data_IF_681487341490
#
_entry.id   IF_681487341490
#
_cell.length_a   1.000
_cell.length_b   1.000
_cell.length_c   1.000
_cell.angle_alpha   90.00
_cell.angle_beta   90.00
_cell.angle_gamma   90.00
#
_symmetry.space_group_name_H-M   'P 1'
#
loop_
_entity.id
_entity.type
_entity.pdbx_description
1 polymer ?
#
# COMPACT_ATOMS: atom_id res chain seq x y z
N UNK A 1 -20.28 43.21 -14.96
CA UNK A 1 -19.70 43.24 -13.67
C UNK A 1 -18.33 42.44 -13.56
N UNK A 2 -17.33 42.96 -13.75
CA UNK A 2 -15.99 42.35 -14.52
C UNK A 2 -15.81 41.29 -12.52
N UNK A 3 -15.10 39.79 -13.33
CA UNK A 3 -14.93 39.63 -11.76
C UNK A 3 -13.52 39.90 -11.23
N UNK A 4 -12.68 40.48 -12.10
CA UNK A 4 -11.47 41.00 -11.37
C UNK A 4 -11.31 41.95 -10.47
N UNK A 5 -12.69 42.82 -10.21
CA UNK A 5 -13.07 44.07 -9.32
C UNK A 5 -13.28 43.26 -8.24
N UNK A 6 -14.02 41.76 -8.21
CA UNK A 6 -14.79 41.72 -6.77
C UNK A 6 -13.64 41.20 -6.16
N UNK A 7 -13.89 42.05 -4.65
CA UNK A 7 -13.05 41.65 -3.77
C UNK A 7 -12.73 40.53 -3.23
N UNK A 8 -13.46 39.41 -3.02
CA UNK A 8 -12.89 38.03 -3.31
C UNK A 8 -11.68 37.76 -4.23
N UNK A 9 -11.88 37.82 -5.56
CA UNK A 9 -10.79 38.18 -5.79
C UNK A 9 -9.48 39.10 -5.73
N UNK A 10 -9.39 39.54 -5.13
CA UNK A 10 -8.54 40.67 -4.54
C UNK A 10 -7.73 40.07 -3.57
N UNK A 11 -8.42 39.39 -2.67
CA UNK A 11 -8.14 38.95 -1.44
C UNK A 11 -7.26 37.57 -1.30
N UNK A 12 -7.65 36.87 -2.75
CA UNK A 12 -7.30 35.53 -2.72
C UNK A 12 -6.10 35.52 -3.34
N UNK A 13 -6.23 36.24 -4.85
CA UNK A 13 -5.39 36.02 -5.93
C UNK A 13 -4.27 36.71 -5.79
N UNK A 14 -4.70 38.24 -5.30
CA UNK A 14 -2.64 39.26 -5.14
C UNK A 14 -1.85 38.05 -4.45
N UNK A 15 -1.89 37.33 -3.54
CA UNK A 15 -0.54 36.83 -3.01
C UNK A 15 0.18 35.54 -4.02
N UNK A 16 -1.04 35.62 -4.87
CA UNK A 16 -0.18 34.38 -6.15
C UNK A 16 0.31 35.06 -7.31
N UNK A 17 -0.16 36.13 -7.66
CA UNK A 17 0.36 37.57 -8.12
C UNK A 17 1.77 37.72 -7.82
N UNK A 18 2.49 37.46 -7.49
CA UNK A 18 3.49 37.86 -6.90
C UNK A 18 4.58 37.26 -5.91
N UNK A 19 5.07 35.81 -6.72
CA UNK A 19 6.06 35.25 -5.66
C UNK A 19 7.33 36.17 -5.84
N UNK A 20 8.05 36.46 -4.42
CA UNK A 20 9.34 37.28 -4.33
C UNK A 20 10.28 35.85 -5.18
N UNK A 21 11.35 36.85 -5.62
CA UNK A 21 11.92 36.20 -6.74
C UNK A 21 13.14 35.40 -5.78
N UNK A 22 13.13 34.27 -5.67
CA UNK A 22 13.98 33.13 -5.76
C UNK A 22 15.25 33.35 -6.65
N UNK A 23 16.85 33.00 -6.34
CA UNK A 23 17.67 33.63 -7.48
C UNK A 23 17.57 31.95 -7.68
N UNK A 24 17.66 31.65 -9.19
CA UNK A 24 18.23 30.55 -9.67
C UNK A 24 16.85 29.59 -10.42
N UNK A 25 15.56 30.06 -10.91
CA UNK A 25 14.56 29.91 -12.16
C UNK A 25 14.95 29.67 -13.38
N UNK A 26 15.12 28.23 -13.81
CA UNK A 26 14.62 28.03 -14.91
C UNK A 26 13.01 28.37 -15.64
N UNK A 27 13.86 28.93 -16.61
CA UNK A 27 12.20 29.85 -17.29
C UNK A 27 11.45 28.63 -18.04
N UNK A 28 10.20 28.98 -17.18
CA UNK A 28 8.74 27.60 -18.14
C UNK A 28 8.13 28.96 -18.77
N UNK A 29 7.85 28.09 -20.24
CA UNK A 29 6.83 28.69 -20.72
C UNK A 29 5.66 29.56 -20.23
N UNK A 30 4.81 31.09 -21.17
CA UNK A 30 4.27 31.99 -20.08
C UNK A 30 2.81 30.73 -20.16
N UNK A 31 2.72 30.14 -18.81
CA UNK A 31 1.87 30.00 -18.54
C UNK A 31 0.33 30.83 -18.45
N UNK A 32 -0.80 30.58 -18.88
CA UNK A 32 -1.97 31.13 -18.59
C UNK A 32 -2.35 31.01 -17.34
N UNK A 33 -2.87 32.68 -16.60
CA UNK A 33 -3.55 33.14 -15.50
C UNK A 33 -4.14 31.76 -14.94
N UNK A 34 -4.78 31.01 -15.67
CA UNK A 34 -5.93 30.19 -15.76
C UNK A 34 -4.99 28.77 -15.31
N UNK A 35 -3.75 28.17 -16.05
CA UNK A 35 -2.92 27.07 -16.17
C UNK A 35 -2.09 27.07 -14.65
N UNK A 36 -2.08 28.28 -14.18
CA UNK A 36 -1.34 28.36 -12.67
C UNK A 36 -2.41 28.47 -11.61
N UNK A 37 -3.59 28.67 -11.18
CA UNK A 37 -4.88 28.32 -10.73
C UNK A 37 -4.74 27.19 -10.91
N UNK A 38 -4.63 26.35 -11.79
CA UNK A 38 -4.71 24.73 -11.96
C UNK A 38 -4.05 23.95 -11.42
N UNK A 39 -2.67 24.04 -11.81
CA UNK A 39 -1.41 23.91 -11.30
C UNK A 39 -1.42 24.07 -9.61
N UNK A 40 -1.72 25.24 -9.16
CA UNK A 40 -2.20 25.01 -7.42
C UNK A 40 -3.22 24.39 -6.98
N UNK A 41 -4.08 24.34 -7.86
CA UNK A 41 -5.34 23.71 -6.73
C UNK A 41 -4.80 22.17 -6.70
N UNK A 42 -4.34 21.54 -7.95
CA UNK A 42 -3.77 19.74 -8.18
C UNK A 42 -2.69 20.13 -6.87
N UNK A 43 -1.95 20.73 -6.98
CA UNK A 43 -0.76 20.50 -5.95
C UNK A 43 -1.65 20.89 -4.48
N UNK A 44 -2.34 21.35 -3.81
CA UNK A 44 -3.28 21.42 -2.59
C UNK A 44 -3.73 19.73 -2.92
N UNK A 45 -4.01 18.94 -3.75
CA UNK A 45 -5.58 17.80 -3.48
C UNK A 45 -4.36 16.98 -2.88
N UNK A 46 -5.30 16.03 -1.90
CA UNK A 46 -4.84 15.07 -0.83
C UNK A 46 -5.43 13.91 -1.33
N UNK A 47 -4.77 12.31 -1.31
CA UNK A 47 -5.33 11.55 -1.54
C UNK A 47 -5.40 10.89 -0.42
N UNK A 48 -6.70 10.43 0.20
CA UNK A 48 -6.98 9.36 1.43
C UNK A 48 -7.18 8.06 0.95
N UNK A 49 -6.33 7.16 0.74
CA UNK A 49 -6.28 5.61 1.07
C UNK A 49 -7.23 4.84 1.58
N UNK A 50 -8.31 4.41 1.54
CA UNK A 50 -9.48 3.49 2.03
C UNK A 50 -8.92 1.97 1.78
N UNK A 51 -8.51 1.80 0.98
CA UNK A 51 -7.53 0.41 0.74
C UNK A 51 -7.05 0.35 -0.61
N UNK A 52 -5.85 -0.79 -0.42
CA UNK A 52 -4.87 -0.85 -1.35
C UNK A 52 -4.88 -2.47 -1.66
N UNK A 53 -5.15 -2.96 -2.40
CA UNK A 53 -4.95 -4.71 -2.98
C UNK A 53 -3.45 -5.46 -3.86
N UNK A 54 -2.78 -6.05 -3.12
CA UNK A 54 -2.12 -6.55 -4.05
C UNK A 54 -1.84 -8.00 -4.37
N UNK A 55 -2.11 -8.42 -5.91
CA UNK A 55 -2.45 -9.74 -5.54
C UNK A 55 -1.88 -10.11 -7.14
N UNK A 56 -1.58 -11.70 -6.83
CA UNK A 56 -1.45 -12.35 -8.66
C UNK A 56 0.55 -11.92 -8.00
N UNK A 57 1.19 -11.80 -7.49
CA UNK A 57 2.67 -12.05 -7.54
C UNK A 57 3.25 -12.99 -8.86
N UNK A 58 4.34 -12.00 -9.54
CA UNK A 58 5.18 -12.85 -10.22
C UNK A 58 6.86 -12.38 -9.88
N UNK A 59 7.45 -12.71 -10.96
CA UNK A 59 8.84 -12.29 -10.53
C UNK A 59 9.04 -11.31 -10.92
N UNK A 60 8.41 -10.57 -11.65
CA UNK A 60 8.32 -9.21 -12.40
C UNK A 60 6.96 -8.45 -12.60
N UNK A 61 6.26 -8.55 -11.56
CA UNK A 61 4.95 -8.00 -12.13
C UNK A 61 3.85 -8.63 -10.84
N UNK A 62 2.71 -7.50 -10.57
CA UNK A 62 1.82 -7.68 -9.91
C UNK A 62 0.29 -6.89 -10.23
N UNK A 63 -0.60 -7.69 -9.66
CA UNK A 63 -1.96 -6.91 -9.42
C UNK A 63 -1.97 -5.92 -8.61
N UNK A 64 -2.75 -4.27 -8.97
CA UNK A 64 -2.72 -3.72 -7.55
C UNK A 64 -4.58 -3.09 -8.15
N UNK A 65 -4.79 -2.59 -6.70
CA UNK A 65 -6.25 -2.35 -6.64
C UNK A 65 -6.14 -1.14 -5.96
N UNK A 66 -6.56 -0.20 -6.43
CA UNK A 66 -6.08 1.44 -5.09
C UNK A 66 -7.99 1.77 -4.96
N UNK A 67 -8.78 1.99 -3.77
CA UNK A 67 -9.45 2.87 -3.17
C UNK A 67 -8.93 3.74 -2.43
N UNK A 68 -9.32 5.08 -3.04
CA UNK A 68 -9.22 6.41 -2.08
C UNK A 68 -10.18 7.54 -2.53
N UNK A 69 -9.60 8.75 -1.93
CA UNK A 69 -10.68 9.83 -1.66
C UNK A 69 -9.79 10.77 -2.09
N UNK A 70 -10.13 11.35 -3.59
CA UNK A 70 -9.36 13.02 -3.75
C UNK A 70 -10.25 13.78 -2.88
N UNK A 71 -9.51 14.84 -2.20
CA UNK A 71 -9.75 16.23 -1.62
C UNK A 71 -9.26 17.19 -1.40
N UNK A 72 -9.60 18.40 -1.32
CA UNK A 72 -8.31 19.80 -1.30
C UNK A 72 -8.40 20.29 -2.74
N UNK A 73 -9.18 19.48 -3.57
CA UNK A 73 -9.11 20.10 -5.01
C UNK A 73 -9.46 21.57 -5.37
N UNK A 74 -9.78 22.20 -4.11
CA UNK A 74 -10.66 23.57 -4.10
C UNK A 74 -12.16 23.56 -4.47
N UNK A 75 -12.78 25.11 -4.10
CA UNK A 75 -14.11 24.82 -4.68
C UNK A 75 -14.54 25.00 -5.56
N UNK A 76 -13.61 24.64 -6.90
CA UNK A 76 -13.85 24.46 -8.24
C UNK A 76 -13.92 23.02 -8.69
N UNK A 77 -14.88 22.44 -9.06
CA UNK A 77 -15.38 20.82 -10.04
C UNK A 77 -14.40 21.27 -11.06
N UNK A 78 -13.51 20.13 -10.63
CA UNK A 78 -12.29 19.74 -11.80
C UNK A 78 -12.93 18.28 -12.71
N UNK A 79 -12.05 18.03 -13.90
CA UNK A 79 -12.09 16.53 -14.25
C UNK A 79 -10.74 16.62 -14.55
N UNK A 80 -10.33 15.85 -13.96
CA UNK A 80 -8.66 14.99 -14.43
C UNK A 80 -9.41 13.98 -15.19
N UNK A 81 -8.66 13.85 -16.41
CA UNK A 81 -8.48 13.08 -17.83
C UNK A 81 -7.91 11.66 -17.52
N UNK A 82 -8.54 10.52 -17.93
CA UNK A 82 -7.73 9.23 -17.81
C UNK A 82 -6.23 9.27 -18.32
N UNK A 83 -5.32 9.27 -17.95
CA UNK A 83 -3.96 9.45 -18.10
C UNK A 83 -3.10 8.29 -17.45
N UNK A 84 -1.85 7.83 -17.94
CA UNK A 84 -0.61 6.79 -17.05
C UNK A 84 0.17 7.84 -16.08
N UNK A 85 0.17 6.97 -15.01
CA UNK A 85 0.58 7.79 -13.96
C UNK A 85 2.12 7.20 -13.74
N UNK A 86 3.34 7.58 -12.97
CA UNK A 86 4.22 6.65 -12.53
C UNK A 86 4.14 6.90 -10.83
N UNK A 87 4.00 5.57 -10.57
CA UNK A 87 4.18 5.31 -9.06
C UNK A 87 5.66 4.85 -8.64
N UNK A 88 5.80 5.92 -7.31
CA UNK A 88 7.15 6.45 -6.94
C UNK A 88 7.19 6.30 -5.31
N UNK A 89 8.11 5.95 -5.29
CA UNK A 89 8.27 5.31 -3.87
C UNK A 89 9.93 5.40 -3.59
N UNK A 90 10.43 6.04 -2.19
CA UNK A 90 11.81 6.71 -2.02
C UNK A 90 12.06 7.73 -2.89
N UNK A 91 11.77 7.79 -3.87
CA UNK A 91 12.30 8.82 -5.15
C UNK A 91 12.22 8.13 -6.63
N UNK A 92 12.12 6.61 -6.28
CA UNK A 92 12.50 5.61 -7.53
C UNK A 92 11.11 5.05 -7.80
N UNK A 93 11.19 4.98 -9.31
CA UNK A 93 9.82 4.27 -9.92
C UNK A 93 9.70 2.79 -9.60
N UNK A 94 8.24 2.52 -9.02
CA UNK A 94 7.86 1.45 -8.89
C UNK A 94 7.43 0.45 -10.42
N UNK A 95 6.92 1.17 -10.69
CA UNK A 95 6.26 0.65 -11.94
C UNK A 95 4.85 1.75 -12.68
N UNK A 96 3.98 1.49 -13.64
CA UNK A 96 3.43 2.60 -14.62
C UNK A 96 1.77 2.17 -14.05
N UNK A 97 0.62 2.75 -13.57
CA UNK A 97 -0.66 2.44 -13.82
C UNK A 97 -1.16 3.35 -14.97
N UNK A 98 -2.64 3.03 -15.09
CA UNK A 98 -3.77 3.89 -15.76
C UNK A 98 -4.28 4.32 -14.89
N UNK A 99 -4.50 5.75 -14.23
CA UNK A 99 -5.25 6.38 -13.46
C UNK A 99 -6.63 6.55 -13.98
N UNK A 100 -8.34 6.55 -13.91
CA UNK A 100 -8.97 6.22 -14.40
C UNK A 100 -9.36 8.03 -14.73
N UNK A 101 -10.19 8.46 -15.35
CA UNK A 101 -10.99 9.99 -15.27
C UNK A 101 -11.46 10.35 -13.91
N UNK A 102 -11.24 11.27 -13.41
CA UNK A 102 -11.30 11.37 -11.70
C UNK A 102 -12.30 12.94 -12.12
N UNK A 103 -13.55 12.91 -11.68
CA UNK A 103 -14.29 14.08 -11.65
C UNK A 103 -14.37 15.06 -9.90
N UNK A 104 -13.14 15.58 -9.91
CA UNK A 104 -13.42 16.42 -8.41
C UNK A 104 -14.57 17.29 -8.19
N UNK A 105 -15.26 16.80 -6.78
CA UNK A 105 -16.05 17.73 -6.11
C UNK A 105 -15.69 18.56 -5.05
N UNK A 106 -16.64 19.66 -4.87
CA UNK A 106 -15.90 20.57 -3.45
C UNK A 106 -15.54 19.28 -2.47
N UNK A 107 -16.81 18.79 -1.98
CA UNK A 107 -16.65 17.77 -0.92
C UNK A 107 -15.79 16.78 -0.79
N UNK A 108 -15.01 16.32 -2.13
CA UNK A 108 -13.89 15.56 -2.31
C UNK A 108 -14.82 14.23 -3.21
N UNK A 109 -14.01 13.95 -4.03
CA UNK A 109 -14.36 12.03 -4.55
C UNK A 109 -13.53 10.77 -4.67
N UNK A 110 -14.55 10.19 -4.72
CA UNK A 110 -14.11 8.69 -4.50
C UNK A 110 -13.33 8.11 -5.75
N UNK A 111 -11.87 7.63 -5.95
CA UNK A 111 -10.84 7.14 -6.65
C UNK A 111 -11.35 6.14 -6.39
N UNK A 112 -11.44 4.93 -7.83
CA UNK A 112 -11.72 3.89 -7.62
C UNK A 112 -10.42 2.87 -9.06
N UNK A 113 -9.22 3.50 -8.66
CA UNK A 113 -8.55 2.29 -9.47
C UNK A 113 -8.31 0.61 -9.77
N UNK A 114 -9.16 0.03 -10.53
CA UNK A 114 -9.50 -1.56 -10.77
C UNK A 114 -8.74 -2.43 -10.51
N UNK A 115 -8.39 -3.33 -10.92
CA UNK A 115 -7.75 -4.39 -10.91
C UNK A 115 -6.84 -3.92 -11.69
N UNK A 116 -5.68 -4.17 -11.94
CA UNK A 116 -4.62 -3.89 -12.95
C UNK A 116 -3.46 -4.30 -12.93
N UNK A 117 -2.61 -4.99 -13.63
CA UNK A 117 -1.20 -5.72 -13.91
C UNK A 117 0.06 -4.62 -13.81
N UNK A 118 0.84 -4.66 -12.78
CA UNK A 118 1.80 -3.38 -13.00
C UNK A 118 2.96 -4.09 -13.10
N UNK A 119 3.89 -3.85 -14.38
CA UNK A 119 5.49 -4.45 -14.49
C UNK A 119 6.45 -3.58 -13.55
N UNK A 120 7.04 -4.42 -12.54
CA UNK A 120 7.90 -3.90 -11.74
C UNK A 120 9.38 -3.32 -12.42
N UNK A 121 9.51 -1.81 -12.26
CA UNK A 121 10.35 -1.53 -13.19
C UNK A 121 11.77 -1.47 -12.49
N UNK A 122 11.83 -1.30 -10.92
CA UNK A 122 12.72 -1.57 -10.02
C UNK A 122 12.43 -2.73 -8.48
N UNK A 123 13.05 -4.15 -8.97
CA UNK A 123 12.42 -4.79 -7.87
C UNK A 123 13.20 -4.74 -6.60
N UNK A 124 13.86 -4.08 -6.46
CA UNK A 124 14.56 -4.01 -5.12
C UNK A 124 14.07 -2.59 -3.98
N UNK A 125 13.65 -1.92 -4.76
CA UNK A 125 12.81 -1.11 -4.31
C UNK A 125 11.24 -1.44 -4.21
N UNK A 126 10.89 -1.71 -4.91
CA UNK A 126 9.50 -2.97 -5.03
C UNK A 126 9.71 -3.73 -3.73
N UNK A 127 10.63 -4.72 -3.46
CA UNK A 127 10.37 -5.29 -2.53
C UNK A 127 11.10 -4.19 -0.73
N UNK A 128 11.60 -3.11 -0.97
CA UNK A 128 11.49 -2.38 0.02
C UNK A 128 9.82 -1.39 0.48
N UNK A 129 9.08 -1.08 -0.62
CA UNK A 129 7.74 -1.26 -0.56
C UNK A 129 7.36 -2.36 0.30
N UNK A 130 7.11 -3.37 -0.12
CA UNK A 130 6.27 -4.06 0.47
C UNK A 130 6.88 -4.53 2.00
N UNK A 131 8.41 -4.47 2.03
CA UNK A 131 8.68 -4.02 3.15
C UNK A 131 7.96 -2.85 4.77
N UNK A 132 8.04 -1.91 3.75
CA UNK A 132 7.44 -0.51 4.36
C UNK A 132 6.10 -1.00 4.96
N UNK A 133 4.96 -1.44 3.60
CA UNK A 133 3.72 -1.62 4.02
C UNK A 133 3.88 -3.00 5.33
N UNK A 134 4.45 -3.48 5.43
CA UNK A 134 4.35 -4.41 6.36
C UNK A 134 4.91 -4.26 7.58
N UNK A 135 5.79 -3.75 7.83
CA UNK A 135 6.86 -3.16 8.99
C UNK A 135 6.33 -2.23 9.34
N UNK A 136 6.48 -1.38 8.71
CA UNK A 136 6.38 0.26 9.21
C UNK A 136 4.78 0.80 9.68
N UNK A 137 4.61 1.48 10.14
CA UNK A 137 3.14 2.04 10.87
C UNK A 137 2.10 2.97 9.66
N UNK A 138 3.62 3.96 8.52
CA UNK A 138 3.33 4.88 8.14
C UNK A 138 4.59 4.53 6.91
N UNK A 139 3.76 4.71 5.69
CA UNK A 139 4.82 4.68 3.96
C UNK A 139 3.92 5.59 3.44
N UNK A 140 4.46 6.15 2.34
CA UNK A 140 3.91 6.65 1.21
C UNK A 140 4.15 6.70 -0.33
N UNK A 141 3.18 6.54 -0.89
CA UNK A 141 3.44 6.37 -2.48
C UNK A 141 3.07 7.62 -3.37
N UNK A 142 3.38 8.10 -4.02
CA UNK A 142 4.13 9.30 -4.70
C UNK A 142 2.94 9.20 -6.15
N UNK A 143 2.36 9.82 -6.81
CA UNK A 143 1.70 9.40 -7.89
C UNK A 143 2.38 10.45 -9.16
N UNK A 144 3.31 10.33 -10.18
CA UNK A 144 4.00 11.41 -11.04
C UNK A 144 3.40 11.40 -12.33
N UNK A 145 2.72 12.18 -12.77
CA UNK A 145 2.83 12.90 -14.50
C UNK A 145 2.81 14.25 -14.90
N UNK A 146 3.49 14.01 -15.42
CA UNK A 146 4.17 15.44 -16.56
C UNK A 146 3.22 16.00 -17.35
N UNK A 147 2.03 14.90 -18.03
CA UNK A 147 1.12 15.47 -18.75
C UNK A 147 -0.51 15.18 -19.03
N UNK A 148 -0.59 15.91 -17.30
CA UNK A 148 -2.04 15.46 -17.15
C UNK A 148 -3.20 16.38 -17.39
N UNK A 149 -3.84 15.95 -18.34
CA UNK A 149 -4.80 17.51 -18.68
C UNK A 149 -6.13 17.16 -17.49
N UNK A 150 -6.21 18.59 -17.00
CA UNK A 150 -6.62 19.06 -16.28
C UNK A 150 -8.34 20.02 -16.85
N UNK A 151 -9.79 19.65 -16.47
CA UNK A 151 -10.50 20.63 -16.82
C UNK A 151 -11.02 21.09 -16.35
N UNK A 152 -11.73 22.63 -16.12
CA UNK A 152 -12.83 23.22 -15.00
C UNK A 152 -12.86 24.25 -15.68
N UNK A 153 -14.23 25.05 -15.41
CA UNK A 153 -14.61 26.32 -15.53
C UNK A 153 -14.92 26.77 -17.41
N UNK A 154 -14.69 25.05 -18.14
CA UNK A 154 -14.91 25.18 -19.29
C UNK A 154 -13.60 25.28 -20.17
N UNK A 155 -12.48 25.32 -19.13
CA UNK A 155 -11.67 25.04 -19.83
C UNK A 155 -10.47 23.62 -19.42
N UNK A 156 -9.42 23.30 -20.85
CA UNK A 156 -9.03 22.36 -20.38
C UNK A 156 -7.22 22.91 -20.01
N UNK A 157 -6.24 22.12 -19.49
CA UNK A 157 -5.16 22.41 -19.39
C UNK A 157 -4.18 21.74 -18.84
N UNK A 158 -2.76 21.93 -19.35
CA UNK A 158 -2.18 20.45 -19.24
C UNK A 158 -1.34 21.04 -17.80
N UNK A 159 -0.94 20.36 -16.90
CA UNK A 159 -0.66 20.22 -15.75
C UNK A 159 0.24 19.07 -15.33
N UNK A 160 1.13 19.49 -14.26
CA UNK A 160 1.85 18.45 -13.87
C UNK A 160 1.40 17.79 -12.78
N UNK A 161 0.80 16.18 -12.75
CA UNK A 161 0.63 15.47 -11.40
C UNK A 161 1.38 15.18 -11.21
N UNK A 162 1.34 16.00 -9.44
CA UNK A 162 2.13 14.94 -8.17
C UNK A 162 1.07 14.94 -7.18
N UNK A 163 0.58 13.56 -6.72
CA UNK A 163 0.29 13.46 -5.62
C UNK A 163 0.50 12.68 -4.91
N UNK A 164 0.71 12.97 -3.32
CA UNK A 164 1.58 12.21 -2.19
C UNK A 164 0.06 11.21 -2.00
N UNK A 165 0.19 10.31 -1.86
CA UNK A 165 -0.50 8.82 -1.22
C UNK A 165 -0.14 8.77 -0.07
N UNK A 166 -0.25 8.84 1.36
CA UNK A 166 0.34 8.73 2.33
C UNK A 166 -0.91 7.30 2.63
N UNK A 167 0.03 6.52 3.01
CA UNK A 167 -0.67 4.89 3.46
C UNK A 167 -0.12 4.65 4.84
N UNK A 168 -0.72 4.31 5.57
CA UNK A 168 -0.93 2.96 6.90
C UNK A 168 -0.63 2.10 6.41
N UNK A 169 0.78 1.44 7.28
CA UNK A 169 1.15 0.48 7.14
C UNK A 169 0.57 -0.23 8.25
N UNK A 170 0.69 -1.69 8.05
CA UNK A 170 0.33 -2.76 8.94
C UNK A 170 1.13 -2.08 10.16
N UNK A 171 2.07 -1.73 10.77
CA UNK A 171 2.50 -1.97 11.65
C UNK A 171 3.03 -2.99 12.89
N UNK A 172 3.46 -4.22 11.67
CA UNK A 172 4.10 -5.54 11.88
C UNK A 172 2.50 -6.08 11.80
N UNK A 173 3.44 -7.77 11.69
CA UNK A 173 1.93 -9.15 11.80
C UNK A 173 1.23 -8.87 13.21
N UNK A 174 0.47 -8.58 13.65
CA UNK A 174 -0.40 -9.00 14.97
C UNK A 174 -1.03 -10.71 14.81
N UNK A 175 -0.59 -11.81 15.07
CA UNK A 175 -1.26 -12.71 15.19
C UNK A 175 -1.11 -13.48 16.04
N UNK A 176 -2.13 -14.28 16.33
CA UNK A 176 -2.69 -15.36 17.58
C UNK A 176 -3.14 -16.74 17.01
N UNK A 177 -2.58 -17.70 17.99
CA UNK A 177 -2.72 -18.91 17.38
C UNK A 177 -4.13 -19.41 18.32
N UNK A 178 -5.13 -19.58 17.57
CA UNK A 178 -6.80 -20.00 17.78
C UNK A 178 -6.67 -21.43 18.18
N UNK A 179 -6.40 -21.76 17.16
CA UNK A 179 -6.52 -23.48 17.38
C UNK A 179 -5.08 -24.49 17.06
N UNK A 180 -5.19 -25.56 17.42
CA UNK A 180 -3.62 -26.57 16.74
C UNK A 180 -4.22 -27.98 17.15
N UNK A 181 -4.44 -28.61 16.28
CA UNK A 181 -4.70 -30.20 16.54
C UNK A 181 -3.49 -30.65 15.72
N UNK A 182 -3.73 -31.95 16.09
CA UNK A 182 -2.95 -33.15 15.86
C UNK A 182 -3.68 -33.91 13.94
N UNK A 183 -3.04 -34.07 13.10
CA UNK A 183 -3.48 -34.79 12.03
C UNK A 183 -2.64 -36.33 11.66
N UNK A 184 -3.00 -37.07 11.99
CA UNK A 184 -1.92 -38.56 12.18
C UNK A 184 -0.28 -38.30 13.11
N UNK A 185 0.53 -38.98 12.90
CA UNK A 185 1.75 -39.23 13.90
C UNK A 185 2.21 -37.97 13.75
N UNK A 186 2.71 -37.40 12.84
CA UNK A 186 3.42 -36.19 13.07
C UNK A 186 2.81 -34.96 12.99
N UNK A 187 1.83 -35.11 11.84
CA UNK A 187 1.24 -33.83 11.37
C UNK A 187 0.03 -32.81 12.12
N UNK A 188 0.12 -31.75 11.87
CA UNK A 188 -0.66 -30.80 12.79
C UNK A 188 -1.14 -29.66 12.13
N UNK A 189 -2.62 -29.47 12.09
CA UNK A 189 -3.18 -28.28 11.64
C UNK A 189 -3.31 -26.90 12.35
N UNK A 190 -2.88 -26.11 12.43
CA UNK A 190 -3.14 -25.18 13.30
C UNK A 190 -3.60 -23.16 12.64
N UNK A 191 -4.58 -22.95 12.93
CA UNK A 191 -5.66 -21.65 12.95
C UNK A 191 -4.77 -20.39 13.39
N UNK A 192 -4.61 -19.98 12.88
CA UNK A 192 -4.18 -18.32 13.35
C UNK A 192 -5.10 -17.47 13.25
N UNK A 193 -5.55 -16.18 13.65
CA UNK A 193 -6.06 -15.17 13.15
C UNK A 193 -4.79 -14.25 13.67
N UNK A 194 -5.50 -13.44 12.58
CA UNK A 194 -4.25 -11.97 11.83
C UNK A 194 -5.34 -10.89 12.05
N UNK A 195 -4.88 -9.71 12.66
CA UNK A 195 -5.56 -8.62 12.90
C UNK A 195 -4.33 -7.10 12.36
N UNK A 196 -5.25 -6.48 11.12
CA UNK A 196 -4.38 -6.01 10.27
C UNK A 196 -5.50 -4.85 10.52
N UNK A 197 -4.99 -3.56 11.25
CA UNK A 197 -6.14 -1.76 11.11
C UNK A 197 -5.54 -1.75 9.78
N UNK A 198 -4.66 -1.60 8.50
CA UNK A 198 -4.32 -1.03 7.71
C UNK A 198 -5.34 -1.14 6.55
N UNK A 199 -5.36 -0.14 5.53
CA UNK A 199 -5.81 0.04 4.44
C UNK A 199 -5.35 -1.50 3.26
N UNK A 200 -4.07 -1.98 3.55
CA UNK A 200 -3.23 -2.84 2.91
C UNK A 200 -3.76 -4.19 3.01
N UNK A 201 -4.16 -4.95 1.75
CA UNK A 201 -4.33 -6.45 1.61
C UNK A 201 -3.31 -7.05 0.54
N UNK A 202 -2.61 -7.66 0.95
CA UNK A 202 -1.75 -8.79 0.09
C UNK A 202 -1.57 -10.30 0.07
N UNK A 203 -1.77 -10.34 -1.12
CA UNK A 203 -1.88 -11.80 -1.05
C UNK A 203 -0.50 -12.84 -1.33
N UNK A 204 0.00 -13.07 -0.47
CA UNK A 204 0.97 -14.13 -0.54
C UNK A 204 1.34 -15.44 -1.59
N UNK A 205 0.03 -16.19 -1.79
CA UNK A 205 -0.45 -17.13 -2.06
C UNK A 205 -0.19 -18.21 -1.19
N UNK A 206 0.29 -19.88 -1.47
CA UNK A 206 0.69 -20.33 -0.53
C UNK A 206 2.06 -20.39 -0.24
N UNK A 207 2.26 -20.21 1.14
CA UNK A 207 3.69 -19.41 1.90
C UNK A 207 4.20 -20.74 2.59
N UNK A 208 5.16 -21.16 3.05
CA UNK A 208 5.83 -21.85 3.86
C UNK A 208 6.00 -20.97 5.14
N UNK A 209 6.01 -21.35 6.21
CA UNK A 209 6.35 -20.94 7.49
C UNK A 209 6.73 -22.17 8.82
N UNK A 210 7.72 -21.70 9.54
CA UNK A 210 8.48 -22.15 10.05
C UNK A 210 7.94 -21.52 12.21
N UNK A 211 7.45 -22.70 12.49
CA UNK A 211 6.97 -22.52 14.06
C UNK A 211 8.09 -22.59 15.08
N UNK A 212 8.58 -21.43 15.51
CA UNK A 212 9.91 -21.44 15.98
C UNK A 212 9.80 -21.35 17.89
N UNK A 213 10.65 -21.88 18.78
CA UNK A 213 10.46 -21.16 20.52
C UNK A 213 11.31 -20.22 19.75
N UNK A 214 11.47 -19.75 21.68
CA UNK A 214 12.18 -18.41 21.83
C UNK A 214 13.53 -18.50 21.62
N UNK A 215 14.37 -19.67 21.42
CA UNK A 215 15.52 -19.81 21.13
C UNK A 215 15.82 -19.78 19.73
N UNK A 216 15.03 -19.85 18.82
CA UNK A 216 15.04 -19.83 17.55
C UNK A 216 14.74 -21.08 16.80
N UNK A 217 14.97 -21.87 17.79
CA UNK A 217 14.77 -23.31 16.91
C UNK A 217 13.19 -23.78 16.73
N UNK A 218 13.38 -24.51 15.05
CA UNK A 218 12.36 -25.26 14.33
C UNK A 218 11.42 -26.30 15.19
N UNK A 219 10.40 -25.99 15.59
CA UNK A 219 9.05 -26.97 16.09
C UNK A 219 8.30 -27.54 15.35
N UNK A 220 8.00 -26.82 14.40
CA UNK A 220 7.11 -27.36 13.37
C UNK A 220 7.61 -26.20 11.77
N UNK A 221 7.36 -27.11 11.36
CA UNK A 221 7.22 -27.05 9.35
C UNK A 221 5.48 -27.09 9.04
N UNK A 222 5.33 -25.67 8.51
CA UNK A 222 3.63 -25.14 8.21
C UNK A 222 3.63 -24.48 6.96
N UNK A 223 2.86 -25.02 6.14
CA UNK A 223 2.06 -24.63 4.67
C UNK A 223 0.42 -24.37 4.71
N UNK A 224 0.37 -22.96 4.09
CA UNK A 224 -1.01 -22.83 3.24
C UNK A 224 -1.00 -21.12 2.66
N UNK A 225 -2.44 -21.26 2.44
CA UNK A 225 -2.41 -20.06 1.62
C UNK A 225 -2.73 -18.46 3.02
N UNK A 226 -1.90 -17.71 2.77
CA UNK A 226 -1.91 -16.37 3.11
C UNK A 226 -1.94 -14.90 1.90
N UNK A 227 -3.35 -14.71 2.64
CA UNK A 227 -3.55 -13.69 2.11
C UNK A 227 -4.52 -12.53 3.30
N UNK A 228 -3.10 -11.65 3.38
CA UNK A 228 -3.53 -10.80 4.86
C UNK A 228 -4.70 -9.35 4.07
N UNK A 229 -5.68 -9.72 4.83
CA UNK A 229 -7.30 -9.02 4.53
C UNK A 229 -7.16 -7.51 5.54
N UNK A 230 -7.99 -6.36 4.93
CA UNK A 230 -8.37 -5.43 5.85
C UNK A 230 -9.06 -6.34 7.15
N UNK A 231 -8.74 -6.05 8.22
CA UNK A 231 -9.26 -6.17 9.47
C UNK A 231 -8.86 -7.86 10.00
N UNK A 232 -10.08 -8.60 10.63
CA UNK A 232 -9.54 -9.65 11.65
C UNK A 232 -9.51 -10.80 10.31
N UNK A 233 -8.77 -11.71 10.00
CA UNK A 233 -9.01 -12.89 9.52
C UNK A 233 -7.98 -14.34 10.26
N UNK A 234 -8.77 -15.86 9.80
CA UNK A 234 -8.41 -16.64 10.51
C UNK A 234 -7.68 -17.46 9.13
N UNK A 235 -6.43 -17.96 9.31
CA UNK A 235 -5.53 -18.88 8.38
C UNK A 235 -5.71 -20.04 8.66
N UNK A 236 -5.64 -20.95 8.20
CA UNK A 236 -5.50 -22.66 8.83
C UNK A 236 -3.96 -23.21 7.74
N UNK A 237 -3.15 -23.36 8.64
CA UNK A 237 -1.47 -23.90 8.01
C UNK A 237 -1.93 -25.11 8.54
N UNK A 238 -1.18 -25.80 7.41
CA UNK A 238 -1.49 -27.98 7.88
C UNK A 238 0.46 -27.89 7.89
N UNK A 239 0.77 -28.63 8.63
CA UNK A 239 2.61 -29.25 8.67
C UNK A 239 2.98 -30.03 9.26
N UNK A 240 4.06 -30.32 9.74
CA UNK A 240 4.47 -31.32 10.82
C UNK A 240 5.38 -31.27 11.78
N UNK A 241 5.75 -31.41 12.77
CA UNK A 241 6.35 -31.32 14.14
C UNK A 241 7.54 -31.97 13.90
N UNK A 242 8.65 -31.31 14.14
CA UNK A 242 10.09 -31.77 14.73
C UNK A 242 10.42 -32.12 15.92
N UNK A 243 10.88 -33.80 15.98
CA UNK A 243 11.35 -33.88 17.41
C UNK A 243 12.13 -33.29 17.93
N UNK A 244 12.22 -33.46 19.94
CA UNK A 244 13.22 -32.93 19.85
C UNK A 244 13.78 -31.27 20.69
N UNK A 245 12.64 -30.93 19.84
CA UNK A 245 12.82 -29.12 20.15
C UNK A 245 11.43 -28.87 21.21
N UNK A 246 12.04 -28.56 22.68
CA UNK A 246 11.00 -27.66 23.45
C UNK A 246 10.62 -26.71 23.46
N UNK A 247 8.89 -27.03 23.32
CA UNK A 247 8.54 -25.68 23.17
C UNK A 247 8.41 -24.29 24.68
N UNK A 248 8.23 -23.38 24.00
CA UNK A 248 8.61 -21.91 25.20
C UNK A 248 6.49 -21.83 25.21
N UNK A 249 6.71 -20.91 26.75
CA UNK A 249 5.41 -20.13 26.59
C UNK A 249 5.32 -18.85 25.50
N UNK A 250 6.34 -18.61 24.24
CA UNK A 250 5.99 -17.93 23.49
C UNK A 250 6.47 -19.07 22.17
N UNK A 251 5.99 -18.58 20.97
CA UNK A 251 6.14 -18.82 19.82
C UNK A 251 6.37 -17.66 18.75
N UNK A 252 7.09 -17.85 18.05
CA UNK A 252 7.83 -17.38 16.80
C UNK A 252 6.90 -18.00 15.14
N UNK A 253 6.21 -17.10 14.70
CA UNK A 253 5.30 -17.38 13.26
C UNK A 253 6.38 -16.81 12.03
N UNK A 254 7.28 -17.71 11.29
CA UNK A 254 8.00 -17.25 10.36
C UNK A 254 8.03 -17.20 9.18
N UNK A 255 7.74 -16.40 8.11
CA UNK A 255 7.76 -16.79 7.01
C UNK A 255 8.82 -16.89 6.60
N UNK A 256 8.97 -18.36 5.45
CA UNK A 256 9.93 -18.81 5.27
C UNK A 256 10.49 -18.70 3.65
N UNK A 257 9.32 -18.73 2.87
CA UNK A 257 9.47 -18.79 1.45
C UNK A 257 7.38 -18.85 0.81
N UNK A 258 7.38 -19.58 -0.46
CA UNK A 258 6.47 -19.42 -1.08
C UNK A 258 6.13 -20.74 -1.68
N UNK A 259 5.11 -21.74 -2.59
CA UNK A 259 5.34 -22.11 -3.32
C UNK A 259 5.24 -21.64 -4.48
N UNK A 260 6.45 -21.95 -5.27
CA UNK A 260 6.40 -21.58 -6.78
C UNK A 260 7.58 -20.13 -7.08
N UNK A 261 7.55 -19.34 -8.17
CA UNK A 261 8.33 -18.36 -8.45
C UNK A 261 7.91 -17.28 -8.48
N UNK A 262 7.77 -16.47 -7.05
CA UNK A 262 7.33 -14.94 -7.09
C UNK A 262 8.23 -14.28 -6.25
N UNK A 263 7.87 -12.70 -6.54
CA UNK A 263 8.71 -11.86 -5.46
C UNK A 263 8.31 -12.19 -3.97
N UNK A 264 7.04 -12.88 -3.41
CA UNK A 264 6.64 -13.06 -2.34
C UNK A 264 7.39 -13.91 -1.45
N UNK A 265 8.33 -14.68 -2.20
CA UNK A 265 9.40 -15.75 -1.51
C UNK A 265 10.29 -14.69 -0.71
N UNK A 266 10.42 -13.31 -0.73
CA UNK A 266 11.20 -12.81 -0.46
C UNK A 266 10.78 -11.83 0.67
N UNK A 267 9.51 -11.74 0.54
CA UNK A 267 8.64 -10.31 1.35
C UNK A 267 7.85 -11.15 2.41
N UNK A 268 7.99 -12.59 2.52
CA UNK A 268 7.03 -13.43 3.21
C UNK A 268 8.34 -13.61 4.58
N UNK A 269 9.37 -13.21 4.49
CA UNK A 269 10.24 -13.08 5.74
C UNK A 269 10.27 -12.14 6.34
N UNK A 270 9.37 -11.13 6.03
CA UNK A 270 9.19 -10.15 6.78
C UNK A 270 8.27 -10.06 7.95
N UNK A 271 7.09 -11.55 7.63
CA UNK A 271 6.73 -12.08 8.54
C UNK A 271 6.80 -12.77 9.77
N UNK A 272 7.09 -12.17 11.08
CA UNK A 272 7.70 -12.59 11.74
C UNK A 272 7.40 -12.25 13.00
N UNK A 273 6.27 -12.66 13.64
CA UNK A 273 5.32 -12.64 13.99
C UNK A 273 5.25 -13.51 15.86
N UNK A 274 5.51 -12.80 16.90
CA UNK A 274 5.56 -13.20 18.38
C UNK A 274 4.69 -13.48 18.82
N UNK A 275 3.83 -14.98 19.58
CA UNK A 275 2.74 -14.70 19.76
C UNK A 275 2.44 -15.41 21.16
N UNK A 276 1.77 -15.79 21.98
CA UNK A 276 1.58 -16.98 23.71
C UNK A 276 1.49 -17.79 23.36
N UNK A 277 1.97 -18.93 23.68
CA UNK A 277 1.85 -20.31 23.17
C UNK A 277 1.19 -20.91 23.97
N UNK A 278 -0.54 -21.16 24.57
CA UNK A 278 -1.08 -21.92 25.48
C UNK A 278 -0.46 -23.09 25.76
N UNK A 279 -0.83 -23.20 26.95
CA UNK A 279 0.07 -25.00 27.57
C UNK A 279 -0.82 -25.92 26.84
N UNK A 280 -1.77 -26.05 26.94
CA UNK A 280 -2.31 -27.22 25.92
C UNK A 280 -2.18 -27.34 24.46
N UNK A 281 -1.75 -26.28 23.51
CA UNK A 281 -0.76 -26.05 22.18
C UNK A 281 0.77 -26.43 22.46
N UNK A 282 1.26 -26.02 23.75
CA UNK A 282 2.76 -26.69 24.11
C UNK A 282 2.68 -28.16 24.21
N UNK A 283 1.82 -28.61 24.39
CA UNK A 283 1.67 -30.27 24.79
C UNK A 283 1.38 -30.95 23.12
N UNK A 284 0.64 -30.12 22.75
CA UNK A 284 0.48 -30.96 21.08
C UNK A 284 1.62 -30.56 20.68
N UNK A 285 2.66 -29.66 20.70
CA UNK A 285 3.90 -29.54 19.84
C UNK A 285 5.44 -30.38 20.63
N UNK A 286 4.69 -31.38 22.29
CA UNK A 286 5.96 -32.38 22.20
C UNK A 286 5.77 -33.19 21.41
N UNK A 287 7.23 -33.77 21.09
CA UNK A 287 7.50 -34.98 20.65
C UNK A 287 9.23 -35.11 21.84
#
# INVERSE_FOLDING_TARGET
>A
MNISDSDLFKDYARPVLNPDPRPGGVRCPPFGIMDTVMQHLLGLAKLQVSRIKISNATQDSFCLTIESRLSGTGPVSSTINATNVNLFFNGSSLGRMELPQIRAGFWGTKVLVKEQRIDIADIVNYRAFIRSLMVHEDTSLQLDDSQCTVKALGTSSICEMRLDMPIKGMGGPRISLEKLSRSGDNGIVATFSINNTSPVEIDHDRCLFELRNTQGDTMAELRGELNIVQGQANYTLHGTTRDGVAPSDKARLVGVGVEGSSWCGETIKELDAVFVLRPEFAELLRR
#
